data_IF_881564814179
#
_entry.id   IF_881564814179
#
_cell.length_a   1.000
_cell.length_b   1.000
_cell.length_c   1.000
_cell.angle_alpha   90.00
_cell.angle_beta   90.00
_cell.angle_gamma   90.00
#
_symmetry.space_group_name_H-M   'P 1'
#
loop_
_entity.id
_entity.type
_entity.pdbx_description
1 polymer ?
#
# COMPACT_ATOMS: atom_id res chain seq x y z
N UNK A 1 -25.61 -1.67 11.16
CA UNK A 1 -24.73 -1.45 9.33
C UNK A 1 -25.51 -2.56 8.52
N UNK A 2 -25.73 -1.67 7.38
CA UNK A 2 -26.56 -2.39 6.49
C UNK A 2 -25.99 -3.23 5.16
N UNK A 3 -26.78 -3.66 4.38
CA UNK A 3 -25.55 -4.71 3.08
C UNK A 3 -25.07 -3.56 2.05
N UNK A 4 -24.83 -4.10 0.98
CA UNK A 4 -23.79 -3.25 -0.10
C UNK A 4 -25.08 -3.11 -0.93
N UNK A 5 -26.30 -3.79 -1.13
CA UNK A 5 -27.13 -4.06 -2.26
C UNK A 5 -28.51 -2.68 -1.52
N UNK A 6 -28.27 -2.85 0.07
CA UNK A 6 -29.08 -2.04 0.28
C UNK A 6 -28.51 -0.28 0.10
N UNK A 7 -27.72 -0.52 0.49
CA UNK A 7 -26.97 1.17 0.31
C UNK A 7 -27.11 1.52 -0.96
N UNK A 8 -26.68 0.79 -1.78
CA UNK A 8 -26.80 1.10 -3.43
C UNK A 8 -28.32 1.11 -4.04
N UNK A 9 -29.47 0.93 -3.40
CA UNK A 9 -30.96 1.29 -3.67
C UNK A 9 -31.32 2.37 -3.35
N UNK A 10 -30.50 2.28 -2.17
CA UNK A 10 -31.04 3.76 -0.88
C UNK A 10 -30.00 5.10 -2.19
N UNK A 11 -28.78 4.86 -2.79
CA UNK A 11 -27.84 5.59 -3.02
C UNK A 11 -28.88 6.26 -4.62
N UNK A 12 -29.50 4.98 -5.42
CA UNK A 12 -30.23 5.61 -6.77
C UNK A 12 -31.31 5.90 -6.35
N UNK A 13 -32.16 5.73 -5.74
CA UNK A 13 -33.18 6.48 -4.81
C UNK A 13 -32.97 8.23 -4.90
N UNK A 14 -31.97 8.21 -4.26
CA UNK A 14 -31.53 9.30 -3.91
C UNK A 14 -31.17 10.25 -5.08
N UNK A 15 -30.53 10.08 -6.10
CA UNK A 15 -30.38 10.32 -7.39
C UNK A 15 -31.77 10.12 -8.37
N UNK A 16 -32.33 10.06 -7.88
CA UNK A 16 -33.75 9.98 -9.00
C UNK A 16 -34.73 11.04 -8.46
N UNK A 17 -34.30 11.45 -6.82
CA UNK A 17 -35.28 12.85 -5.79
C UNK A 17 -34.42 14.00 -6.20
N UNK A 18 -32.95 13.71 -6.29
CA UNK A 18 -32.27 14.88 -7.07
C UNK A 18 -32.45 15.50 -8.50
N UNK A 19 -32.48 14.07 -9.34
CA UNK A 19 -32.86 14.77 -10.89
C UNK A 19 -34.29 15.43 -10.89
N UNK A 20 -35.17 15.02 -9.92
CA UNK A 20 -36.48 15.23 -10.26
C UNK A 20 -36.29 16.66 -9.44
N UNK A 21 -35.77 17.10 -8.40
CA UNK A 21 -35.57 18.21 -7.77
C UNK A 21 -34.57 18.57 -7.88
N UNK A 22 -33.56 19.76 -8.44
CA UNK A 22 -32.45 20.14 -8.73
C UNK A 22 -31.94 20.69 -7.77
N UNK A 23 -33.24 21.71 -6.86
CA UNK A 23 -33.38 22.69 -6.26
C UNK A 23 -33.02 21.75 -4.75
N UNK A 24 -33.11 20.83 -4.32
CA UNK A 24 -32.23 19.94 -3.04
C UNK A 24 -31.15 19.19 -3.17
N UNK A 25 -30.18 19.50 -4.22
CA UNK A 25 -28.74 19.20 -4.88
C UNK A 25 -27.78 20.02 -3.14
N UNK A 26 -27.54 19.03 -2.49
CA UNK A 26 -26.13 20.26 -1.58
C UNK A 26 -25.44 19.36 -2.14
N UNK A 27 -24.29 20.37 -1.33
CA UNK A 27 -22.49 20.38 -1.74
C UNK A 27 -22.07 18.98 -0.69
N UNK A 28 -22.62 18.85 0.04
CA UNK A 28 -22.02 17.00 0.96
C UNK A 28 -23.07 16.06 0.62
N UNK A 29 -23.90 16.31 -0.59
CA UNK A 29 -24.69 15.14 -0.72
C UNK A 29 -23.72 14.13 -1.14
N UNK A 30 -24.19 12.24 -1.25
CA UNK A 30 -23.59 11.18 -1.40
C UNK A 30 -23.07 11.24 -2.65
N UNK A 31 -24.39 11.96 -3.49
CA UNK A 31 -24.26 11.68 -5.14
C UNK A 31 -23.37 12.60 -5.75
N UNK A 32 -22.86 14.16 -4.92
CA UNK A 32 -22.14 14.85 -5.63
C UNK A 32 -20.58 14.57 -4.96
N UNK A 33 -20.30 13.60 -4.20
CA UNK A 33 -19.27 12.91 -4.14
C UNK A 33 -18.55 12.04 -5.17
N UNK A 34 -18.79 12.80 -5.88
CA UNK A 34 -17.19 12.11 -7.25
C UNK A 34 -15.48 12.48 -6.53
N UNK A 35 -15.06 10.83 -6.26
CA UNK A 35 -13.81 10.87 -5.77
C UNK A 35 -13.48 11.94 -5.66
N UNK A 36 -12.11 12.96 -4.87
CA UNK A 36 -11.95 14.17 -4.87
C UNK A 36 -10.66 13.92 -6.66
N UNK A 37 -10.38 14.66 -7.86
CA UNK A 37 -9.82 14.59 -8.57
C UNK A 37 -8.27 14.72 -7.67
N UNK A 38 -7.44 13.66 -8.20
CA UNK A 38 -6.51 13.44 -7.70
C UNK A 38 -5.38 14.36 -7.71
N UNK A 39 -5.35 15.26 -7.05
CA UNK A 39 -4.64 16.88 -7.01
C UNK A 39 -3.35 16.70 -6.76
N UNK A 40 -2.31 16.73 -7.99
CA UNK A 40 -1.12 16.31 -7.81
C UNK A 40 -0.91 14.80 -7.37
N UNK A 41 0.15 14.17 -7.69
CA UNK A 41 0.58 12.62 -7.36
C UNK A 41 1.55 13.08 -5.75
N UNK A 42 1.75 12.01 -5.20
CA UNK A 42 2.60 12.02 -3.65
C UNK A 42 3.56 13.14 -4.61
N UNK A 43 4.31 13.92 -3.61
CA UNK A 43 5.61 14.82 -3.32
C UNK A 43 6.34 13.40 -2.75
N UNK A 44 7.39 13.45 -3.59
CA UNK A 44 9.01 12.45 -3.27
C UNK A 44 9.56 12.96 -1.95
N UNK A 45 9.78 12.16 -1.22
CA UNK A 45 10.81 12.99 -0.41
C UNK A 45 11.82 12.21 0.45
N UNK A 46 12.72 12.83 0.73
CA UNK A 46 14.14 12.41 0.60
C UNK A 46 14.35 11.55 1.84
N UNK A 47 14.98 10.25 2.19
CA UNK A 47 14.93 9.72 3.44
C UNK A 47 15.86 10.10 4.33
N UNK A 48 15.49 10.48 5.60
CA UNK A 48 16.59 10.85 6.30
C UNK A 48 17.75 9.49 6.65
N UNK A 49 17.88 8.53 5.94
CA UNK A 49 19.05 8.09 5.65
C UNK A 49 18.59 6.75 4.48
N UNK A 50 20.01 6.30 4.38
CA UNK A 50 19.48 5.35 3.09
C UNK A 50 19.08 4.06 3.11
N UNK A 51 18.24 4.21 2.79
CA UNK A 51 17.22 2.67 2.73
C UNK A 51 18.30 1.58 1.58
N UNK A 52 18.70 0.33 2.35
CA UNK A 52 19.30 -0.30 1.97
C UNK A 52 18.24 -1.91 1.53
N UNK A 53 18.38 -2.35 -0.02
CA UNK A 53 17.93 -3.26 -0.19
C UNK A 53 18.34 -4.86 0.67
N UNK A 54 17.66 -5.93 0.84
CA UNK A 54 18.08 -7.26 0.70
C UNK A 54 18.56 -7.29 -0.39
N UNK A 55 19.47 -8.62 -1.08
CA UNK A 55 19.72 -9.50 -1.88
C UNK A 55 19.51 -10.80 -1.78
N UNK A 56 18.65 -10.98 -2.44
CA UNK A 56 18.03 -12.82 -2.89
C UNK A 56 18.95 -13.64 -3.44
N UNK A 57 18.69 -14.63 -2.75
CA UNK A 57 19.34 -15.99 -3.35
C UNK A 57 18.55 -17.01 -3.71
N UNK A 58 18.72 -17.98 -4.64
CA UNK A 58 17.88 -18.55 -5.76
C UNK A 58 18.41 -19.91 -5.26
N UNK A 59 19.59 -20.08 -5.24
CA UNK A 59 19.60 -21.45 -4.86
C UNK A 59 20.63 -21.57 -3.81
N UNK A 60 20.86 -22.87 -3.71
CA UNK A 60 22.00 -23.19 -1.92
C UNK A 60 23.57 -22.86 -2.45
N UNK A 61 23.80 -22.58 -3.51
CA UNK A 61 25.45 -22.11 -3.68
C UNK A 61 25.51 -20.84 -3.12
N UNK A 62 24.47 -19.70 -4.25
CA UNK A 62 24.17 -18.54 -3.98
C UNK A 62 24.19 -17.99 -2.37
N UNK A 63 23.62 -19.35 -1.48
CA UNK A 63 24.01 -18.91 -0.32
C UNK A 63 24.79 -19.14 0.78
N UNK A 64 25.27 -20.51 -0.14
CA UNK A 64 26.78 -20.89 0.16
C UNK A 64 27.96 -19.69 0.31
N UNK A 65 27.89 -19.34 -0.99
CA UNK A 65 28.56 -17.76 -1.18
C UNK A 65 28.84 -17.01 -0.16
N UNK A 66 26.99 -16.64 0.06
CA UNK A 66 26.74 -15.43 1.11
C UNK A 66 27.32 -15.84 2.53
N UNK A 67 27.54 -17.07 2.99
CA UNK A 67 27.69 -17.70 4.47
C UNK A 67 29.28 -17.79 3.90
N UNK A 68 29.73 -17.86 3.05
CA UNK A 68 31.60 -17.84 3.23
C UNK A 68 31.74 -16.17 3.21
N UNK A 69 31.26 -15.53 2.37
CA UNK A 69 31.44 -13.94 2.55
C UNK A 69 31.37 -13.75 4.10
N UNK A 70 30.61 -13.79 4.92
CA UNK A 70 30.07 -13.50 6.42
C UNK A 70 31.24 -14.61 6.99
N UNK A 71 31.33 -15.20 7.06
CA UNK A 71 32.93 -16.00 7.65
C UNK A 71 33.69 -15.57 7.72
N UNK A 72 34.16 -14.96 6.32
CA UNK A 72 35.42 -14.38 6.23
C UNK A 72 35.60 -12.68 6.53
N UNK A 73 34.21 -12.14 6.86
CA UNK A 73 34.32 -10.96 6.80
C UNK A 73 34.37 -10.66 8.51
N UNK A 74 33.57 -11.60 9.10
CA UNK A 74 33.62 -12.26 10.62
C UNK A 74 35.17 -12.61 11.45
N UNK A 75 35.88 -13.12 10.10
CA UNK A 75 37.13 -14.00 10.64
C UNK A 75 36.77 -15.05 11.67
N UNK A 76 35.90 -15.62 10.99
CA UNK A 76 34.96 -17.16 11.88
C UNK A 76 35.17 -17.90 11.12
N UNK A 77 35.31 -19.50 11.71
CA UNK A 77 34.31 -20.66 11.13
C UNK A 77 33.17 -20.68 10.84
N UNK A 78 32.47 -21.72 10.08
CA UNK A 78 31.49 -22.07 10.06
C UNK A 78 30.74 -22.64 11.78
N UNK A 79 31.38 -23.13 12.13
CA UNK A 79 30.65 -23.48 14.11
C UNK A 79 30.66 -22.19 14.97
N UNK A 80 31.20 -21.07 14.29
CA UNK A 80 31.75 -20.25 15.62
C UNK A 80 30.75 -18.82 15.51
N UNK A 81 30.07 -18.92 14.34
CA UNK A 81 28.82 -17.62 14.06
C UNK A 81 27.22 -18.55 14.26
N UNK A 82 26.25 -18.02 14.90
CA UNK A 82 25.27 -18.38 15.00
C UNK A 82 23.85 -17.40 14.34
N UNK A 83 23.00 -17.91 13.92
CA UNK A 83 21.57 -17.09 13.05
C UNK A 83 21.06 -16.86 14.17
N UNK A 84 20.42 -15.90 14.49
CA UNK A 84 19.30 -15.65 15.68
C UNK A 84 18.00 -14.98 14.47
#
# INVERSE_FOLDING_TARGET
IISDHQYDMLLRNLSMIEKKYPELITEDSPTQRIGAPLEGGFSTVEHGERMLSLQDAFDYQELNDFLTRIYKDLERGENEVEFI
#
